data_IF_302175762914
#
_entry.id   IF_302175762914
#
_cell.length_a   1.000
_cell.length_b   1.000
_cell.length_c   1.000
_cell.angle_alpha   90.00
_cell.angle_beta   90.00
_cell.angle_gamma   90.00
#
_symmetry.space_group_name_H-M   'P 1'
#
loop_
_entity.id
_entity.type
_entity.pdbx_description
1 polymer ?
#
# COMPACT_ATOMS: atom_id res chain seq x y z
N UNK A 1 10.14 2.31 -9.01
CA UNK A 1 11.47 2.85 -9.31
C UNK A 1 12.11 2.11 -10.35
N UNK A 2 12.50 2.61 -11.60
CA UNK A 2 13.10 1.57 -12.39
C UNK A 2 14.47 1.51 -12.53
N UNK A 3 15.25 2.81 -11.60
CA UNK A 3 16.39 3.18 -11.62
C UNK A 3 16.83 3.09 -10.01
N UNK A 4 17.75 2.36 -9.53
CA UNK A 4 18.54 2.21 -8.09
C UNK A 4 19.03 3.83 -7.52
N UNK A 5 18.52 4.86 -8.31
CA UNK A 5 18.46 6.01 -7.87
C UNK A 5 16.75 7.04 -8.00
N UNK A 6 15.98 6.33 -7.74
CA UNK A 6 14.81 7.05 -7.38
C UNK A 6 14.53 7.09 -6.11
N UNK A 7 14.68 8.63 -5.76
CA UNK A 7 14.60 9.36 -4.67
C UNK A 7 12.88 8.66 -3.98
N UNK A 8 13.44 7.57 -2.78
CA UNK A 8 12.64 7.47 -1.78
C UNK A 8 12.30 8.30 -0.75
N UNK A 9 10.95 9.46 -0.59
CA UNK A 9 11.07 10.11 0.23
C UNK A 9 11.27 9.32 1.80
N UNK A 10 11.84 9.87 2.70
CA UNK A 10 12.42 9.74 3.88
C UNK A 10 11.41 8.80 4.99
N UNK A 11 10.10 9.03 4.91
CA UNK A 11 9.11 8.85 4.97
C UNK A 11 8.23 7.19 4.55
N UNK A 12 8.94 6.96 3.52
CA UNK A 12 8.76 5.62 2.99
C UNK A 12 9.82 4.55 3.01
N UNK A 13 9.11 3.09 3.07
CA UNK A 13 10.31 1.75 3.23
C UNK A 13 9.29 1.00 2.79
N UNK A 14 10.09 0.10 2.32
CA UNK A 14 9.42 -1.30 2.05
C UNK A 14 10.26 -2.11 2.90
N UNK A 15 9.35 -3.08 3.27
CA UNK A 15 9.73 -4.48 4.64
C UNK A 15 9.52 -5.59 3.53
N UNK A 16 10.64 -6.41 2.87
CA UNK A 16 10.34 -7.67 2.60
C UNK A 16 10.76 -8.86 3.63
N UNK A 17 9.22 -9.75 3.64
CA UNK A 17 9.28 -10.77 4.53
C UNK A 17 9.50 -12.00 3.62
N UNK A 18 10.21 -13.25 4.08
CA UNK A 18 9.89 -13.91 3.70
C UNK A 18 9.12 -15.10 4.38
N UNK A 19 7.88 -15.89 4.36
CA UNK A 19 7.40 -16.61 5.13
C UNK A 19 7.74 -18.20 5.12
N UNK A 20 7.17 -18.29 6.62
CA UNK A 20 7.52 -20.22 6.46
C UNK A 20 6.63 -20.40 5.58
N UNK A 21 7.03 -21.83 5.24
CA UNK A 21 6.12 -22.47 4.39
C UNK A 21 5.03 -22.65 5.47
N UNK A 22 3.87 -23.05 4.40
CA UNK A 22 2.62 -22.67 4.56
C UNK A 22 1.68 -23.79 6.03
N UNK A 23 2.09 -25.02 5.79
CA UNK A 23 2.28 -26.22 6.95
C UNK A 23 2.55 -25.83 8.44
N UNK A 24 3.44 -24.50 8.64
CA UNK A 24 4.23 -24.03 9.86
C UNK A 24 3.77 -22.75 9.88
N UNK A 25 2.36 -22.32 9.77
CA UNK A 25 1.94 -20.73 10.38
C UNK A 25 1.36 -21.55 11.49
N UNK A 26 1.20 -20.46 12.42
CA UNK A 26 0.49 -20.60 13.64
C UNK A 26 -0.93 -19.94 13.90
N UNK A 27 -0.69 -18.68 13.27
CA UNK A 27 -1.92 -17.56 13.30
C UNK A 27 -2.78 -17.68 11.88
N UNK A 28 -2.78 -17.95 11.38
CA UNK A 28 -3.43 -18.37 10.02
C UNK A 28 -3.30 -19.40 9.00
N UNK A 29 -4.66 -19.91 8.34
CA UNK A 29 -4.20 -21.04 7.22
C UNK A 29 -4.30 -20.82 5.82
N UNK A 30 -4.95 -19.19 5.97
CA UNK A 30 -4.38 -18.39 4.41
C UNK A 30 -3.92 -17.39 4.17
N UNK A 31 -3.49 -16.65 3.51
CA UNK A 31 -2.48 -15.74 3.10
C UNK A 31 -3.52 -14.46 3.38
N UNK A 32 -5.03 -14.40 3.37
CA UNK A 32 -5.85 -13.33 3.37
C UNK A 32 -5.63 -12.79 5.09
N UNK A 33 -6.16 -14.65 5.66
CA UNK A 33 -5.97 -14.07 6.94
C UNK A 33 -4.74 -14.19 7.80
N UNK A 34 -3.68 -14.31 6.66
CA UNK A 34 -2.34 -13.54 7.73
C UNK A 34 -2.13 -12.20 7.44
N UNK A 35 -2.48 -11.27 6.49
CA UNK A 35 -2.73 -10.36 6.46
C UNK A 35 -3.88 -9.40 7.70
N UNK A 36 -4.45 -10.21 7.78
CA UNK A 36 -5.49 -9.76 8.90
C UNK A 36 -4.79 -9.76 9.69
N UNK A 37 -4.44 -10.83 10.24
CA UNK A 37 -3.17 -10.87 11.74
C UNK A 37 -2.20 -10.06 11.97
N UNK A 38 -1.42 -9.13 10.62
CA UNK A 38 -0.73 -8.27 10.42
C UNK A 38 -1.06 -6.82 10.75
N UNK A 39 -2.35 -6.35 9.72
CA UNK A 39 -3.02 -5.44 10.38
C UNK A 39 -3.20 -5.31 11.72
N UNK A 40 -4.00 -6.19 12.21
CA UNK A 40 -4.30 -6.16 13.65
C UNK A 40 -3.03 -5.53 14.54
N UNK A 41 -2.16 -6.22 14.58
CA UNK A 41 -0.43 -5.89 14.84
C UNK A 41 -0.18 -4.95 14.66
N UNK A 42 -0.36 -4.31 13.38
CA UNK A 42 0.68 -3.23 12.93
C UNK A 42 -0.36 -1.57 13.53
N UNK A 43 -1.51 -1.89 13.36
CA UNK A 43 -2.74 -1.04 14.11
C UNK A 43 -2.63 -0.47 15.11
N UNK A 44 -1.45 -1.17 16.59
CA UNK A 44 -1.51 -0.68 17.36
C UNK A 44 -0.40 0.44 17.32
N UNK A 45 0.43 0.73 16.69
CA UNK A 45 1.64 1.80 15.90
C UNK A 45 0.51 2.91 15.41
N UNK A 46 0.29 4.38 16.35
CA UNK A 46 0.06 5.27 15.55
C UNK A 46 0.42 6.33 14.66
N UNK A 47 0.41 6.58 13.53
CA UNK A 47 0.95 6.75 12.33
C UNK A 47 1.44 6.22 11.24
N UNK A 48 1.38 4.60 11.36
CA UNK A 48 2.10 3.83 10.57
C UNK A 48 0.93 3.58 9.54
N UNK A 49 0.83 3.85 8.43
CA UNK A 49 0.10 3.41 7.05
C UNK A 49 0.94 2.42 6.68
N UNK A 50 0.17 1.14 6.46
CA UNK A 50 1.04 -0.25 6.06
C UNK A 50 0.02 -0.68 4.92
N UNK A 51 0.59 -1.15 3.28
CA UNK A 51 0.22 -1.84 2.59
C UNK A 51 0.75 -2.77 2.22
N UNK A 52 -0.57 -3.99 2.07
CA UNK A 52 0.40 -5.36 2.20
C UNK A 52 0.20 -6.06 0.93
N UNK A 53 1.58 -6.06 -0.01
CA UNK A 53 1.24 -6.91 -1.11
C UNK A 53 2.07 -7.66 -1.88
N UNK A 54 2.82 -8.19 -2.62
CA UNK A 54 3.69 -9.51 -3.22
C UNK A 54 4.91 -8.76 -4.00
N UNK A 55 6.03 -8.80 -3.55
CA UNK A 55 7.12 -8.23 -4.35
C UNK A 55 6.92 -8.06 -5.68
N UNK A 56 6.27 -9.24 -6.70
CA UNK A 56 6.68 -9.14 -7.93
C UNK A 56 5.15 -8.03 -8.64
N UNK A 57 4.29 -8.47 -7.57
CA UNK A 57 2.91 -7.66 -8.00
C UNK A 57 3.13 -5.91 -7.38
N UNK A 58 4.03 -5.51 -6.49
CA UNK A 58 4.16 -4.34 -6.27
C UNK A 58 5.05 -3.73 -7.59
N UNK A 59 6.51 -4.48 -8.15
CA UNK A 59 7.29 -3.86 -9.02
C UNK A 59 6.21 -3.87 -10.56
N UNK A 60 5.04 -4.54 -10.41
CA UNK A 60 4.03 -4.79 -11.81
C UNK A 60 3.55 -3.91 -11.80
N UNK A 61 2.93 -3.12 -10.14
CA UNK A 61 2.18 -1.68 -10.25
C UNK A 61 2.74 -0.38 -10.27
N UNK A 62 4.12 -0.69 -9.84
CA UNK A 62 4.64 0.77 -9.94
C UNK A 62 4.71 1.11 -11.63
N UNK A 63 5.44 -0.48 -11.90
CA UNK A 63 5.97 -0.21 -13.53
C UNK A 63 4.89 0.11 -14.72
N UNK A 64 3.57 -0.48 -14.25
CA UNK A 64 2.42 0.23 -15.27
C UNK A 64 2.17 1.11 -14.91
N UNK A 65 1.72 1.79 -13.61
CA UNK A 65 0.68 2.94 -13.33
C UNK A 65 1.18 3.87 -12.21
N UNK A 66 2.92 3.42 -11.58
CA UNK A 66 2.96 4.24 -10.95
C UNK A 66 2.48 4.11 -9.33
N UNK A 67 1.21 3.31 -9.60
CA UNK A 67 0.21 3.26 -7.99
C UNK A 67 1.19 1.90 -7.97
N UNK A 68 1.06 2.07 -6.19
CA UNK A 68 1.26 1.14 -5.05
C UNK A 68 0.27 0.27 -4.77
N UNK A 69 -0.93 0.50 -4.78
CA UNK A 69 -2.63 0.13 -4.28
C UNK A 69 -3.06 -0.81 -5.75
N UNK A 70 -3.74 -1.52 -5.07
CA UNK A 70 -4.97 -2.41 -6.66
C UNK A 70 -6.05 -1.74 -7.11
N UNK A 71 -6.23 -0.03 -6.45
CA UNK A 71 -7.26 0.45 -7.11
C UNK A 71 -6.10 2.33 -6.88
N UNK A 72 -6.48 2.82 -7.47
CA UNK A 72 -5.59 4.44 -7.77
C UNK A 72 -6.57 4.94 -8.87
N UNK A 73 -6.82 6.16 -8.26
CA UNK A 73 -7.53 7.54 -8.48
C UNK A 73 -6.56 8.67 -8.59
N UNK A 74 -6.48 8.97 -10.51
CA UNK A 74 -5.18 10.01 -10.90
C UNK A 74 -6.56 11.54 -11.14
N UNK A 75 -6.32 12.30 -9.83
CA UNK A 75 -7.06 13.64 -10.59
C UNK A 75 -6.08 14.64 -11.37
N UNK A 76 -6.48 14.72 -12.78
CA UNK A 76 -5.64 16.00 -13.44
C UNK A 76 -6.42 17.55 -13.49
N UNK A 77 -4.95 18.19 -13.43
CA UNK A 77 -5.79 19.55 -13.78
C UNK A 77 -4.32 20.25 -13.09
N UNK A 78 -4.87 21.25 -13.64
CA UNK A 78 -3.76 23.18 -13.51
C UNK A 78 -3.70 23.65 -11.86
N UNK A 79 -4.74 23.41 -11.20
CA UNK A 79 -4.62 24.22 -10.16
C UNK A 79 -4.41 23.09 -8.92
N UNK A 80 -3.84 23.55 -8.14
CA UNK A 80 -2.71 22.34 -6.69
C UNK A 80 -3.94 22.26 -5.59
N UNK A 81 -4.69 23.69 -5.28
CA UNK A 81 -5.40 23.78 -4.10
C UNK A 81 -6.85 22.92 -4.37
N UNK A 82 -7.50 22.98 -5.63
CA UNK A 82 -8.50 22.55 -6.24
C UNK A 82 -8.34 20.63 -6.61
N UNK A 83 -6.90 20.75 -7.09
CA UNK A 83 -6.86 19.34 -7.22
C UNK A 83 -6.82 18.26 -5.85
N UNK A 84 -6.35 19.30 -4.73
CA UNK A 84 -6.61 18.29 -3.33
C UNK A 84 -7.48 18.39 -2.85
N UNK A 85 -8.55 19.23 -2.64
CA UNK A 85 -9.83 19.23 -2.23
C UNK A 85 -10.52 18.23 -3.35
N UNK A 86 -10.16 17.85 -4.60
CA UNK A 86 -11.64 17.29 -5.06
C UNK A 86 -10.76 16.13 -4.28
N UNK A 87 -9.43 15.57 -4.21
CA UNK A 87 -8.66 14.34 -3.88
C UNK A 87 -9.17 13.88 -2.66
N UNK A 88 -9.68 15.06 -1.36
CA UNK A 88 -9.81 14.43 0.17
C UNK A 88 -11.39 14.16 -0.08
N UNK A 89 -12.03 14.67 -1.36
CA UNK A 89 -13.56 14.71 -1.50
C UNK A 89 -13.91 13.06 -1.59
N UNK A 90 -12.67 12.76 -2.86
CA UNK A 90 -12.95 11.48 -3.15
C UNK A 90 -12.44 10.07 -2.05
N UNK A 91 -11.28 10.99 -1.57
CA UNK A 91 -10.62 9.75 0.05
C UNK A 91 -12.33 9.33 0.88
N UNK A 92 -12.88 10.63 0.88
CA UNK A 92 -13.97 10.25 2.34
C UNK A 92 -15.07 9.68 1.40
N UNK A 93 -15.41 9.52 0.23
CA UNK A 93 -16.37 8.76 -0.58
C UNK A 93 -15.83 7.26 -0.33
N UNK A 94 -14.69 7.00 -0.42
CA UNK A 94 -14.28 6.04 -0.80
C UNK A 94 -13.89 5.45 1.28
N UNK A 95 -13.86 5.81 1.88
CA UNK A 95 -14.26 5.59 3.25
C UNK A 95 -15.42 4.95 3.63
N UNK A 96 -16.27 5.82 3.39
CA UNK A 96 -18.24 5.19 3.35
C UNK A 96 -18.30 4.28 2.44
N UNK A 97 -17.47 3.51 2.02
CA UNK A 97 -18.06 2.18 1.13
C UNK A 97 -17.49 1.31 1.70
#
# INVERSE_FOLDING_TARGET
AEVATDPMGIELTDIFLTLKPRAEWARADTQAGLVIEMEKTISQFPGVNMVFTQPIEMRMNEMVSGIRSDIGIKVFGDDFDELLRIADDVQRVLLDI
#
